data_IF_913070591171
#
_entry.id   IF_913070591171
#
_cell.length_a   1.000
_cell.length_b   1.000
_cell.length_c   1.000
_cell.angle_alpha   90.00
_cell.angle_beta   90.00
_cell.angle_gamma   90.00
#
_symmetry.space_group_name_H-M   'P 1'
#
loop_
_entity.id
_entity.type
_entity.pdbx_description
1 polymer ?
#
# COMPACT_ATOMS: atom_id res chain seq x y z
N UNK A 1 -40.84 34.79 -35.14
CA UNK A 1 -39.35 33.75 -35.40
C UNK A 1 -40.47 32.39 -35.62
N UNK A 2 -39.68 32.13 -36.84
CA UNK A 2 -40.81 31.42 -37.84
C UNK A 2 -40.60 30.07 -37.30
N UNK A 3 -41.46 29.17 -36.73
CA UNK A 3 -41.66 27.73 -36.50
C UNK A 3 -40.88 26.90 -36.76
N UNK A 4 -41.09 26.65 -38.61
CA UNK A 4 -40.39 26.05 -39.52
C UNK A 4 -38.72 26.14 -39.08
N UNK A 5 -38.14 27.02 -38.95
CA UNK A 5 -36.94 27.16 -38.52
C UNK A 5 -36.22 27.19 -37.42
N UNK A 6 -36.89 26.96 -36.09
CA UNK A 6 -36.77 26.25 -35.48
C UNK A 6 -36.67 24.98 -35.40
N UNK A 7 -37.63 24.35 -36.10
CA UNK A 7 -37.93 22.68 -35.90
C UNK A 7 -36.51 22.59 -37.11
N UNK A 8 -36.06 23.06 -38.30
CA UNK A 8 -34.99 22.85 -38.96
C UNK A 8 -33.68 22.75 -38.51
N UNK A 9 -33.74 23.46 -37.79
CA UNK A 9 -32.30 23.49 -36.65
C UNK A 9 -31.93 22.33 -35.32
N UNK A 10 -33.33 22.42 -34.76
CA UNK A 10 -33.28 21.29 -33.94
C UNK A 10 -33.33 19.98 -34.87
N UNK A 11 -33.81 19.48 -35.69
CA UNK A 11 -33.16 18.47 -36.69
C UNK A 11 -31.93 18.42 -36.92
N UNK A 12 -31.71 19.27 -37.50
CA UNK A 12 -29.63 19.63 -37.82
C UNK A 12 -28.69 19.39 -37.06
N UNK A 13 -29.33 19.61 -35.56
CA UNK A 13 -28.48 19.44 -34.52
C UNK A 13 -28.65 18.00 -33.71
N UNK A 14 -30.28 17.65 -33.86
CA UNK A 14 -30.29 16.05 -33.94
C UNK A 14 -29.28 15.04 -34.68
N UNK A 15 -29.40 15.17 -35.95
CA UNK A 15 -28.32 15.01 -36.32
C UNK A 15 -27.02 14.38 -36.45
N UNK A 16 -26.40 15.78 -36.23
CA UNK A 16 -25.34 16.07 -35.71
C UNK A 16 -24.76 15.38 -34.60
N UNK A 17 -25.26 15.45 -33.72
CA UNK A 17 -25.32 14.73 -32.25
C UNK A 17 -25.68 13.14 -32.82
N UNK A 18 -26.47 12.78 -33.47
CA UNK A 18 -26.24 10.82 -33.82
C UNK A 18 -24.84 10.94 -34.41
N UNK A 19 -24.39 11.64 -35.56
CA UNK A 19 -22.99 11.40 -36.06
C UNK A 19 -21.74 11.45 -35.16
N UNK A 20 -21.87 12.03 -34.25
CA UNK A 20 -20.72 12.15 -33.44
C UNK A 20 -20.97 11.22 -32.12
N UNK A 21 -22.06 10.90 -31.76
CA UNK A 21 -22.26 9.56 -30.54
C UNK A 21 -21.79 7.97 -31.55
N UNK A 22 -21.98 8.33 -32.93
CA UNK A 22 -21.23 6.75 -33.58
C UNK A 22 -19.77 7.06 -33.67
N UNK A 23 -19.21 7.66 -33.92
CA UNK A 23 -17.67 8.08 -34.05
C UNK A 23 -16.97 7.67 -32.79
N UNK A 24 -17.75 8.32 -31.53
CA UNK A 24 -17.64 8.08 -30.34
C UNK A 24 -17.26 6.62 -29.97
N UNK A 25 -18.39 5.67 -30.26
CA UNK A 25 -18.87 4.13 -29.89
C UNK A 25 -17.59 3.64 -30.85
N UNK A 26 -17.57 3.76 -32.00
CA UNK A 26 -16.18 3.29 -32.75
C UNK A 26 -14.79 3.40 -31.84
N UNK A 27 -14.36 4.94 -30.86
CA UNK A 27 -13.26 5.18 -30.70
C UNK A 27 -13.13 4.44 -29.19
N UNK A 28 -14.28 3.94 -28.26
CA UNK A 28 -14.85 3.47 -27.26
C UNK A 28 -14.25 2.11 -27.77
N UNK A 29 -14.90 1.30 -28.18
CA UNK A 29 -14.61 -0.18 -29.32
C UNK A 29 -13.08 -0.41 -29.48
N UNK A 30 -12.47 0.67 -29.85
CA UNK A 30 -10.54 0.61 -30.30
C UNK A 30 -9.74 1.07 -28.70
N UNK A 31 -10.49 1.66 -28.02
CA UNK A 31 -9.69 2.16 -26.86
C UNK A 31 -10.17 0.10 -25.91
N UNK A 32 -11.30 0.02 -25.87
CA UNK A 32 -11.62 -1.16 -24.78
C UNK A 32 -10.40 -2.55 -25.46
N UNK A 33 -10.06 -2.28 -26.98
CA UNK A 33 -9.15 -3.63 -27.69
C UNK A 33 -7.97 -3.21 -27.37
N UNK A 34 -7.29 -1.88 -27.42
CA UNK A 34 -5.96 -1.55 -26.66
C UNK A 34 -5.71 -2.03 -25.51
N UNK A 35 -6.91 -1.25 -24.41
CA UNK A 35 -6.77 -1.36 -23.11
C UNK A 35 -6.53 -3.51 -23.33
N UNK A 36 -7.52 -4.29 -23.64
CA UNK A 36 -7.31 -5.63 -22.85
C UNK A 36 -6.06 -6.27 -23.54
N UNK A 37 -5.54 -5.45 -24.92
CA UNK A 37 -4.25 -6.31 -25.39
C UNK A 37 -3.29 -5.46 -24.22
N UNK A 38 -3.10 -4.52 -23.62
CA UNK A 38 -2.22 -3.64 -22.48
C UNK A 38 -2.19 -4.59 -21.03
N UNK A 39 -3.71 -5.03 -20.93
CA UNK A 39 -3.73 -5.34 -19.94
C UNK A 39 -3.07 -7.00 -19.60
N UNK A 40 -3.29 -7.26 -21.01
CA UNK A 40 -2.77 -8.95 -20.98
C UNK A 40 -1.21 -9.04 -21.04
N UNK A 41 -0.80 -7.95 -21.72
CA UNK A 41 0.55 -7.75 -21.85
C UNK A 41 1.23 -7.34 -20.26
N UNK A 42 0.94 -6.66 -19.38
CA UNK A 42 1.12 -6.36 -18.15
C UNK A 42 1.32 -7.48 -17.10
N UNK A 43 -0.31 -8.08 -17.44
CA UNK A 43 0.11 -10.04 -16.80
C UNK A 43 1.33 -10.44 -16.89
N UNK A 44 1.33 -10.52 -18.11
CA UNK A 44 2.62 -11.39 -18.85
C UNK A 44 4.17 -11.08 -17.87
N UNK A 45 3.56 -9.45 -18.47
CA UNK A 45 5.25 -8.84 -17.78
C UNK A 45 5.67 -8.98 -15.97
N UNK A 46 4.47 -9.26 -15.23
CA UNK A 46 4.55 -9.33 -13.76
C UNK A 46 5.20 -10.69 -13.91
N UNK A 47 4.55 -11.70 -14.39
CA UNK A 47 4.66 -13.38 -14.16
C UNK A 47 6.22 -13.53 -14.75
N UNK A 48 6.53 -12.93 -15.66
CA UNK A 48 8.04 -12.98 -16.37
C UNK A 48 8.66 -11.97 -15.34
N UNK A 49 8.91 -10.91 -14.37
CA UNK A 49 9.38 -10.54 -13.52
C UNK A 49 9.42 -11.47 -12.23
N UNK A 50 8.28 -11.85 -11.32
CA UNK A 50 8.03 -12.63 -10.83
C UNK A 50 9.04 -14.18 -10.92
N UNK A 51 8.85 -14.63 -12.10
CA UNK A 51 9.78 -15.60 -12.18
C UNK A 51 11.22 -15.37 -11.81
N UNK A 52 11.68 -14.22 -13.02
CA UNK A 52 13.48 -13.44 -12.96
C UNK A 52 14.22 -13.26 -11.54
N UNK A 53 12.91 -13.16 -10.32
CA UNK A 53 13.50 -12.58 -9.26
C UNK A 53 13.59 -13.82 -8.40
N UNK A 54 13.35 -14.84 -8.65
CA UNK A 54 13.55 -16.48 -8.12
C UNK A 54 15.02 -16.51 -8.09
N UNK A 55 15.37 -16.68 -7.00
CA UNK A 55 16.97 -16.65 -6.22
C UNK A 55 17.42 -18.06 -6.72
N UNK A 56 16.29 -18.98 -7.23
CA UNK A 56 16.55 -20.87 -6.74
C UNK A 56 16.76 -21.06 -8.49
N UNK A 57 16.81 -19.94 -9.56
CA UNK A 57 16.82 -19.94 -10.87
C UNK A 57 18.31 -19.54 -11.17
N UNK A 58 19.27 -19.22 -10.44
CA UNK A 58 20.56 -18.77 -10.27
C UNK A 58 21.61 -20.06 -10.72
N UNK A 59 20.92 -20.59 -12.34
CA UNK A 59 21.67 -21.40 -12.65
C UNK A 59 22.85 -21.07 -13.81
N UNK A 60 24.30 -20.34 -13.13
CA UNK A 60 24.81 -19.58 -14.10
C UNK A 60 26.02 -20.57 -14.73
N UNK A 61 26.27 -20.29 -15.46
CA UNK A 61 27.64 -21.19 -16.14
C UNK A 61 28.57 -21.52 -15.02
N UNK A 62 28.85 -22.02 -14.61
CA UNK A 62 29.23 -23.25 -13.31
C UNK A 62 28.73 -22.99 -12.70
N UNK A 63 27.76 -23.41 -11.93
CA UNK A 63 26.53 -23.23 -10.71
C UNK A 63 25.40 -24.71 -11.10
N UNK A 64 25.51 -26.05 -10.73
CA UNK A 64 24.49 -27.18 -10.99
C UNK A 64 23.20 -26.20 -10.36
N UNK A 65 22.28 -26.80 -10.76
CA UNK A 65 20.63 -26.06 -10.72
C UNK A 65 20.26 -27.14 -9.02
N UNK A 66 19.82 -26.48 -8.15
CA UNK A 66 19.24 -27.09 -7.15
C UNK A 66 18.47 -27.56 -6.95
N UNK A 67 18.43 -29.19 -6.83
CA UNK A 67 17.49 -30.05 -7.46
C UNK A 67 16.52 -30.30 -5.96
N UNK A 68 16.19 -29.73 -5.28
CA UNK A 68 15.71 -29.81 -3.66
C UNK A 68 15.51 -28.49 -2.98
N UNK A 69 14.90 -27.62 -4.30
CA UNK A 69 14.52 -26.48 -3.31
C UNK A 69 12.80 -26.60 -4.05
N UNK A 70 11.62 -26.76 -2.89
CA UNK A 70 10.47 -26.43 -2.81
C UNK A 70 10.59 -24.77 -3.96
N UNK A 71 9.77 -25.25 -4.86
CA UNK A 71 9.29 -23.72 -5.76
C UNK A 71 8.40 -23.51 -5.37
N UNK A 72 7.98 -22.76 -4.59
CA UNK A 72 7.10 -21.64 -3.97
C UNK A 72 6.72 -20.86 -5.25
N UNK A 73 5.12 -20.45 -5.69
CA UNK A 73 4.63 -20.03 -6.48
C UNK A 73 4.48 -18.84 -5.85
N UNK A 74 5.21 -17.97 -6.07
CA UNK A 74 6.04 -16.29 -5.97
C UNK A 74 4.76 -15.66 -4.70
N UNK A 75 4.54 -16.24 -3.84
CA UNK A 75 3.97 -15.16 -2.49
C UNK A 75 5.17 -13.73 -2.77
N UNK A 76 5.11 -13.02 -3.67
CA UNK A 76 5.04 -11.66 -2.95
C UNK A 76 4.43 -11.30 -1.67
N UNK A 77 4.71 -11.54 -0.92
CA UNK A 77 4.51 -10.65 0.40
C UNK A 77 3.67 -8.97 -0.36
N UNK A 78 1.99 -9.16 -0.51
CA UNK A 78 1.57 -7.83 -0.66
C UNK A 78 2.69 -6.66 0.08
N UNK A 79 3.31 -5.07 -0.71
CA UNK A 79 3.91 -4.57 0.08
C UNK A 79 3.19 -4.48 1.25
N UNK A 80 3.56 -5.30 2.11
CA UNK A 80 2.97 -4.16 3.45
C UNK A 80 3.13 -2.75 3.32
N UNK A 81 2.00 -2.15 3.25
CA UNK A 81 1.94 -0.19 2.83
C UNK A 81 2.83 0.29 4.37
N UNK A 82 3.70 1.01 3.80
CA UNK A 82 5.15 1.30 4.70
C UNK A 82 3.88 2.16 5.87
N UNK A 83 4.03 1.08 7.00
CA UNK A 83 3.36 1.18 7.92
C UNK A 83 4.44 2.36 8.31
N UNK A 84 4.72 3.93 8.49
CA UNK A 84 5.53 4.74 8.93
C UNK A 84 4.73 4.42 10.31
N UNK A 85 6.01 4.10 11.10
CA UNK A 85 5.67 3.74 12.54
C UNK A 85 6.68 4.70 13.38
N UNK A 86 6.09 5.12 13.69
CA UNK A 86 7.30 6.40 14.95
C UNK A 86 7.64 5.55 15.82
N UNK A 87 9.06 5.49 15.93
CA UNK A 87 9.97 4.91 16.92
C UNK A 87 9.88 5.52 18.51
N UNK A 88 9.44 6.38 18.44
CA UNK A 88 9.10 7.02 19.58
C UNK A 88 7.97 6.54 20.66
N UNK A 89 6.53 6.87 19.83
CA UNK A 89 5.64 6.46 20.15
C UNK A 89 4.52 5.11 20.02
N UNK A 90 5.59 4.88 18.98
CA UNK A 90 4.56 3.60 18.62
C UNK A 90 3.62 3.53 17.59
N UNK A 91 2.99 5.07 17.13
CA UNK A 91 2.26 5.28 16.75
C UNK A 91 2.55 5.28 15.02
N UNK A 92 1.36 4.71 14.10
CA UNK A 92 1.52 4.85 12.63
C UNK A 92 1.39 6.55 12.36
N UNK A 93 1.73 6.86 11.44
CA UNK A 93 1.22 7.91 10.50
C UNK A 93 2.26 9.20 10.85
N UNK A 94 3.39 8.73 11.45
CA UNK A 94 4.33 9.83 11.28
C UNK A 94 5.92 9.70 12.12
N UNK A 95 6.71 10.15 11.50
CA UNK A 95 8.52 10.14 11.64
C UNK A 95 8.87 10.60 13.26
N UNK A 96 9.85 9.83 14.01
CA UNK A 96 10.49 10.09 15.63
C UNK A 96 10.15 11.92 15.50
N UNK A 97 10.88 12.71 14.44
CA UNK A 97 11.08 14.14 14.16
C UNK A 97 9.58 14.88 14.21
N UNK A 98 8.76 14.40 13.59
CA UNK A 98 7.32 15.11 13.50
C UNK A 98 6.60 14.51 14.91
N UNK A 99 7.13 13.70 16.25
CA UNK A 99 6.34 13.24 16.97
C UNK A 99 5.81 14.23 18.25
N UNK A 100 4.77 14.16 18.37
CA UNK A 100 3.85 15.56 19.17
C UNK A 100 4.49 15.00 20.69
N UNK A 101 4.82 13.96 21.11
CA UNK A 101 5.18 13.24 22.47
C UNK A 101 6.67 13.66 22.65
N UNK A 102 7.31 13.73 21.63
CA UNK A 102 8.95 14.38 20.91
C UNK A 102 9.16 16.05 21.43
N UNK A 103 8.32 16.74 21.03
CA UNK A 103 8.31 17.65 20.76
C UNK A 103 7.47 18.62 21.87
N UNK A 104 6.67 18.16 22.48
CA UNK A 104 5.96 18.86 24.06
C UNK A 104 6.56 18.01 24.79
N UNK A 105 6.93 18.35 25.91
CA UNK A 105 7.17 17.97 26.94
C UNK A 105 6.37 17.96 28.08
N UNK A 106 5.29 18.36 27.60
CA UNK A 106 3.59 18.19 28.67
C UNK A 106 3.03 16.57 28.20
N UNK A 107 3.38 16.07 26.89
CA UNK A 107 2.31 14.83 26.80
C UNK A 107 3.55 14.15 26.49
N UNK A 108 4.93 14.32 26.97
CA UNK A 108 5.83 12.81 26.92
C UNK A 108 5.14 11.99 28.62
N UNK A 109 5.33 10.65 27.65
CA UNK A 109 4.89 9.66 28.58
C UNK A 109 5.68 9.93 29.97
N UNK A 110 4.80 10.15 30.95
CA UNK A 110 4.39 10.48 32.36
C UNK A 110 5.38 9.36 32.65
N UNK A 111 6.12 10.12 33.61
CA UNK A 111 8.17 9.78 34.38
C UNK A 111 8.03 8.05 34.44
N UNK A 112 8.14 7.55 33.83
CA UNK A 112 8.38 5.86 34.36
C UNK A 112 9.03 5.90 35.42
N UNK A 113 8.13 5.60 36.75
CA UNK A 113 8.53 5.73 38.00
C UNK A 113 8.60 4.18 38.45
N UNK A 114 9.80 4.10 38.63
CA UNK A 114 10.22 2.49 39.11
C UNK A 114 9.66 2.55 40.56
N UNK A 115 8.83 1.14 40.65
CA UNK A 115 8.19 1.01 41.89
C UNK A 115 9.21 -0.69 42.22
N UNK A 116 8.63 -0.81 43.08
CA UNK A 116 9.11 -2.45 44.06
C UNK A 116 8.17 -3.25 43.46
N UNK A 117 8.60 -3.88 43.06
CA UNK A 117 7.68 -5.53 42.84
C UNK A 117 6.86 -6.09 44.35
N UNK A 118 5.81 -5.75 44.06
CA UNK A 118 5.15 -6.28 45.23
C UNK A 118 5.20 -5.83 46.72
N UNK A 119 3.35 -5.22 46.57
CA UNK A 119 2.33 -4.31 47.78
C UNK A 119 2.09 -4.53 48.51
N UNK A 120 2.82 -5.20 49.66
CA UNK A 120 1.81 -5.59 50.98
C UNK A 120 2.81 -6.02 52.11
N UNK A 121 3.73 -5.74 52.35
CA UNK A 121 4.90 -5.73 53.40
C UNK A 121 5.57 -4.67 53.79
N UNK A 122 4.72 -4.13 54.72
CA UNK A 122 5.84 -2.83 55.80
C UNK A 122 7.12 -3.14 56.17
N UNK A 123 7.78 -2.34 55.59
CA UNK A 123 9.11 -2.26 56.33
C UNK A 123 10.02 -3.27 56.24
N UNK A 124 10.72 -3.59 54.96
CA UNK A 124 11.84 -4.39 54.13
C UNK A 124 12.70 -3.62 54.13
N UNK A 125 13.89 -3.43 55.02
CA UNK A 125 15.14 -2.63 54.63
C UNK A 125 16.18 -3.42 54.19
N UNK A 126 16.68 -3.70 52.64
CA UNK A 126 17.56 -4.31 52.35
C UNK A 126 18.01 -4.56 51.00
N UNK A 127 19.60 -4.59 50.24
CA UNK A 127 19.59 -4.31 49.09
C UNK A 127 19.17 -4.93 47.86
N UNK A 128 18.04 -5.88 48.31
CA UNK A 128 17.65 -6.69 47.22
C UNK A 128 16.42 -6.79 46.40
N UNK A 129 15.70 -5.09 46.44
CA UNK A 129 14.89 -5.17 45.45
C UNK A 129 14.57 -5.25 44.23
N UNK A 130 13.60 -5.72 43.33
CA UNK A 130 13.58 -6.11 42.22
C UNK A 130 12.12 -4.84 41.60
N UNK A 131 13.11 -3.64 40.91
CA UNK A 131 12.32 -2.44 40.03
C UNK A 131 11.66 -3.00 39.39
N UNK A 132 10.09 -3.13 39.02
CA UNK A 132 9.55 -2.56 38.00
C UNK A 132 8.90 -1.49 37.51
N UNK A 133 8.39 -1.28 36.23
CA UNK A 133 7.77 0.12 36.16
C UNK A 133 6.50 -0.44 36.54
N UNK A 134 5.76 0.61 36.87
CA UNK A 134 4.75 1.27 37.15
C UNK A 134 3.50 1.32 36.58
N UNK A 135 2.49 -0.20 36.14
CA UNK A 135 1.35 -0.22 35.45
C UNK A 135 0.66 1.03 35.07
#
# INVERSE_FOLDING_TARGET
MNEIEILNVSSKLSIDSLEENEKLKIEIDALKKTFSKFSNSSDKLDNLLGLQRCVFGKAGLGYEEMKNVKHFNNFFVKKNEHKICCNYCGTLGHISTSCIFRNNICFGKTRKIWVPKGTLVTNLKGPKFKWVPKA
#
